data_IF_269187408153
#
_entry.id   IF_269187408153
#
_cell.length_a   1.000
_cell.length_b   1.000
_cell.length_c   1.000
_cell.angle_alpha   90.00
_cell.angle_beta   90.00
_cell.angle_gamma   90.00
#
_symmetry.space_group_name_H-M   'P 1'
#
loop_
_entity.id
_entity.type
_entity.pdbx_description
1 polymer ?
#
# COMPACT_ATOMS: atom_id res chain seq x y z
N UNK A 1 12.11 10.01 -3.99
CA UNK A 1 11.06 8.93 -3.82
C UNK A 1 11.10 7.99 -3.48
N UNK A 2 10.24 7.23 -2.59
CA UNK A 2 11.08 6.16 -1.85
C UNK A 2 9.37 5.25 -2.13
N UNK A 3 9.36 3.58 -2.01
CA UNK A 3 8.27 2.94 -2.26
C UNK A 3 8.09 1.78 -1.22
N UNK A 4 6.82 1.91 -0.39
CA UNK A 4 6.38 1.24 0.72
C UNK A 4 5.69 0.39 0.45
N UNK A 5 5.39 -0.96 0.92
CA UNK A 5 4.41 -1.53 0.98
C UNK A 5 3.17 -1.39 2.27
N UNK A 6 2.84 -1.34 1.89
CA UNK A 6 1.93 -1.50 3.21
C UNK A 6 0.41 -2.58 3.18
N UNK A 7 0.28 -2.97 3.92
CA UNK A 7 -1.04 -4.39 4.50
C UNK A 7 -1.74 -3.73 5.18
N UNK A 8 -3.03 -4.22 4.78
CA UNK A 8 -4.47 -2.86 5.59
C UNK A 8 -4.14 -1.05 5.29
N UNK A 9 -3.90 -0.98 4.20
CA UNK A 9 -3.78 0.57 3.60
C UNK A 9 -5.21 1.37 3.79
N UNK A 10 -5.87 0.35 3.77
CA UNK A 10 -7.48 1.06 3.25
C UNK A 10 -8.32 1.85 4.49
N UNK A 11 -7.70 1.47 5.38
CA UNK A 11 -9.19 2.17 6.93
C UNK A 11 -7.36 2.39 7.95
N UNK A 12 -8.35 2.96 9.18
CA UNK A 12 -7.57 3.19 10.23
C UNK A 12 -5.81 3.97 10.32
N UNK A 13 -5.34 3.32 10.86
CA UNK A 13 -3.61 3.48 11.03
C UNK A 13 -3.14 3.73 9.64
N UNK A 14 -3.26 2.04 8.69
CA UNK A 14 -2.73 1.84 7.50
C UNK A 14 -2.92 3.53 6.60
N UNK A 15 -4.41 3.97 6.61
CA UNK A 15 -5.44 4.91 5.75
C UNK A 15 -3.92 5.61 5.93
N UNK A 16 -4.40 6.27 7.19
CA UNK A 16 -3.43 7.36 7.43
C UNK A 16 -2.21 7.59 7.07
N UNK A 17 -1.22 6.70 7.22
CA UNK A 17 0.01 6.28 6.94
C UNK A 17 -0.15 6.64 5.31
N UNK A 18 -0.43 5.41 4.45
CA UNK A 18 -0.82 5.86 3.22
C UNK A 18 -1.13 7.18 3.08
N UNK A 19 -1.91 8.02 3.42
CA UNK A 19 -2.01 9.32 2.92
C UNK A 19 -0.30 10.37 3.60
N UNK A 20 -0.23 10.20 3.87
CA UNK A 20 0.79 11.16 4.75
C UNK A 20 2.39 10.35 3.67
N UNK A 21 2.16 9.04 3.59
CA UNK A 21 3.08 8.49 2.39
C UNK A 21 3.19 9.27 1.13
N UNK A 22 2.21 9.52 0.72
CA UNK A 22 1.71 9.78 -0.82
C UNK A 22 1.39 11.14 -0.89
N UNK A 23 1.20 11.95 -0.01
CA UNK A 23 1.29 12.84 0.21
C UNK A 23 3.57 13.84 0.32
N UNK A 24 4.07 13.08 1.09
CA UNK A 24 5.00 13.40 0.91
C UNK A 24 5.89 13.37 -0.55
N UNK A 25 5.20 12.62 -1.42
CA UNK A 25 5.53 12.45 -2.94
C UNK A 25 6.54 11.17 -2.94
N UNK A 26 6.23 9.86 -2.19
CA UNK A 26 6.46 8.93 -2.25
C UNK A 26 5.56 8.18 -2.54
N UNK A 27 6.06 6.60 -2.96
CA UNK A 27 4.99 5.85 -4.38
C UNK A 27 4.56 5.06 -2.58
N UNK A 28 3.42 4.30 -2.62
CA UNK A 28 2.58 3.34 -1.84
C UNK A 28 2.63 2.07 -2.76
N UNK A 29 2.43 0.72 -2.23
CA UNK A 29 2.13 -0.69 -2.83
C UNK A 29 0.87 -0.56 -1.73
N UNK A 30 -0.51 -0.81 -1.67
CA UNK A 30 -1.39 -0.98 -0.92
C UNK A 30 -1.81 -2.25 -1.01
N UNK A 31 -2.27 -3.09 0.25
CA UNK A 31 -2.95 -4.77 0.01
C UNK A 31 -4.33 -4.41 1.27
N UNK A 32 -5.00 -5.05 0.36
CA UNK A 32 -6.36 -4.76 1.80
C UNK A 32 -7.15 -6.14 0.24
N UNK A 33 -8.22 -6.38 1.59
CA UNK A 33 -9.48 -7.08 1.17
C UNK A 33 -10.90 -6.74 -0.07
N UNK A 34 -10.37 -5.14 0.22
CA UNK A 34 -11.43 -4.42 -0.30
C UNK A 34 -10.58 -3.26 -0.91
N UNK A 35 -11.28 -2.34 -1.79
CA UNK A 35 -10.99 -1.16 -2.67
C UNK A 35 -11.33 0.01 -1.20
N UNK A 36 -10.08 1.11 -1.44
CA UNK A 36 -9.82 2.08 -0.54
C UNK A 36 -10.51 3.07 -1.18
N UNK A 37 -10.78 3.54 -1.93
CA UNK A 37 -11.42 4.51 -3.24
C UNK A 37 -10.30 5.62 -3.22
N UNK A 38 -9.20 5.50 -2.67
CA UNK A 38 -8.12 6.56 -2.59
C UNK A 38 -7.58 6.42 -4.33
N UNK A 39 -7.97 7.37 -4.88
CA UNK A 39 -6.92 7.78 -6.63
C UNK A 39 -6.05 8.52 -6.30
N UNK A 40 -4.89 8.20 -6.37
CA UNK A 40 -3.53 8.78 -6.41
C UNK A 40 -2.88 8.33 -7.31
N UNK A 41 -1.88 9.12 -8.33
CA UNK A 41 -1.22 8.81 -9.05
C UNK A 41 0.11 7.95 -8.56
N UNK A 42 0.68 8.04 -7.39
CA UNK A 42 1.97 7.08 -6.62
C UNK A 42 1.03 5.98 -5.56
N UNK A 43 0.06 5.20 -5.90
CA UNK A 43 -1.01 4.34 -5.28
C UNK A 43 -1.09 3.46 -6.17
N UNK A 44 -0.16 2.30 -5.92
CA UNK A 44 -0.96 0.93 -6.27
C UNK A 44 -1.41 -0.05 -5.37
N UNK A 45 -2.63 -0.42 -5.88
CA UNK A 45 -3.62 -1.03 -5.29
C UNK A 45 -4.02 -2.96 -5.26
N UNK A 46 -3.39 -3.63 -4.40
CA UNK A 46 -3.66 -5.11 -4.68
C UNK A 46 -5.02 -5.11 -3.67
N UNK A 47 -5.84 -5.93 -4.77
CA UNK A 47 -7.08 -6.40 -3.71
C UNK A 47 -7.15 -8.03 -3.15
N UNK A 48 -6.46 -8.35 -2.16
CA UNK A 48 -6.00 -10.16 -1.79
C UNK A 48 -6.42 -10.21 -0.28
N UNK A 49 -6.39 -11.33 0.51
CA UNK A 49 -5.84 -11.28 2.03
C UNK A 49 -4.66 -11.91 1.78
N UNK A 50 -3.89 -11.54 2.47
CA UNK A 50 -2.49 -11.72 2.80
C UNK A 50 -1.55 -12.65 3.35
N UNK A 51 -2.84 -13.92 3.97
CA UNK A 51 -2.89 -15.01 4.19
C UNK A 51 -2.72 -15.91 2.67
N UNK A 52 -3.08 -15.47 1.93
CA UNK A 52 -3.54 -16.41 0.30
C UNK A 52 -2.57 -15.34 -0.71
N UNK A 53 -1.98 -14.51 -0.30
CA UNK A 53 -1.55 -13.73 -1.42
C UNK A 53 0.35 -14.35 -1.48
N UNK A 54 0.39 -14.42 -2.99
CA UNK A 54 2.01 -14.69 -3.06
C UNK A 54 2.81 -14.02 -3.43
N UNK A 55 2.50 -12.84 -3.46
CA UNK A 55 3.32 -11.32 -3.38
C UNK A 55 3.41 -10.75 -4.83
N UNK A 56 2.47 -11.29 -5.93
CA UNK A 56 2.70 -11.18 -7.30
C UNK A 56 2.17 -10.04 -7.56
N UNK A 57 2.99 -9.49 -8.20
CA UNK A 57 2.58 -7.89 -8.90
C UNK A 57 3.55 -6.75 -7.88
N UNK A 58 4.22 -7.13 -6.73
CA UNK A 58 5.27 -6.23 -6.00
C UNK A 58 6.42 -5.80 -6.72
N UNK A 59 6.66 -4.82 -6.78
CA UNK A 59 8.07 -4.50 -7.42
C UNK A 59 9.52 -5.05 -6.29
N UNK A 60 10.14 -4.99 -7.30
CA UNK A 60 11.65 -6.20 -7.18
C UNK A 60 12.33 -5.39 -5.92
N UNK A 61 11.99 -4.16 -5.79
CA UNK A 61 12.65 -3.43 -4.70
C UNK A 61 11.68 -2.51 -3.84
N UNK A 62 11.89 -2.29 -2.71
CA UNK A 62 11.06 -2.00 -1.42
C UNK A 62 11.69 -1.08 -0.76
N UNK A 63 11.54 0.35 -0.16
CA UNK A 63 12.04 0.73 0.81
C UNK A 63 11.90 0.26 2.51
N UNK A 64 10.71 0.01 2.28
CA UNK A 64 9.71 -0.21 3.80
C UNK A 64 8.62 -1.12 3.67
N UNK A 65 8.28 -1.61 4.42
CA UNK A 65 6.99 -2.55 5.23
C UNK A 65 6.50 -1.99 6.09
N UNK A 66 4.68 -2.19 5.95
CA UNK A 66 4.04 -1.85 7.13
C UNK A 66 3.26 -3.02 7.06
N UNK A 67 2.68 -3.45 8.66
CA UNK A 67 1.37 -4.11 8.44
C UNK A 67 0.72 -3.49 9.47
N UNK A 68 -0.53 -3.45 9.06
CA UNK A 68 -1.21 -2.31 10.03
C UNK A 68 -2.69 -2.93 9.99
#
# INVERSE_FOLDING_TARGET
MKTYFVVGHRSGIGRALTELLLNRGDAVVGLSRSESGLAHPNLTEFQADILNWDGSGLPELLDGFIYA
#
